data_IF_655125576051
#
_entry.id   IF_655125576051
#
_cell.length_a   1.000
_cell.length_b   1.000
_cell.length_c   1.000
_cell.angle_alpha   90.00
_cell.angle_beta   90.00
_cell.angle_gamma   90.00
#
_symmetry.space_group_name_H-M   'P 1'
#
loop_
_entity.id
_entity.type
_entity.pdbx_description
1 polymer ?
#
# COMPACT_ATOMS: atom_id res chain seq x y z
N UNK A 1 -52.16 -23.17 7.99
CA UNK A 1 -51.08 -22.66 7.57
C UNK A 1 -50.35 -21.97 8.39
N UNK A 2 -49.43 -22.27 8.73
CA UNK A 2 -48.45 -22.07 9.38
C UNK A 2 -47.44 -20.94 8.29
N UNK A 3 -47.16 -19.80 9.05
CA UNK A 3 -46.68 -18.52 8.54
C UNK A 3 -45.03 -19.50 8.34
N UNK A 4 -43.96 -20.19 7.49
CA UNK A 4 -42.92 -20.23 7.47
C UNK A 4 -42.09 -18.79 7.74
N UNK A 5 -41.64 -18.51 8.39
CA UNK A 5 -40.60 -17.14 8.91
C UNK A 5 -39.31 -18.20 7.65
N UNK A 6 -39.72 -17.74 6.63
CA UNK A 6 -38.43 -17.57 5.66
C UNK A 6 -37.08 -16.92 6.37
N UNK A 7 -36.24 -18.02 6.47
CA UNK A 7 -34.98 -17.93 6.90
C UNK A 7 -33.94 -16.89 6.26
N UNK A 8 -33.95 -15.79 6.39
CA UNK A 8 -33.29 -15.22 5.72
C UNK A 8 -31.75 -15.10 5.12
N UNK A 9 -31.05 -15.03 4.28
CA UNK A 9 -29.65 -15.91 4.44
C UNK A 9 -28.87 -14.41 4.09
N UNK A 10 -27.85 -14.68 5.36
CA UNK A 10 -26.62 -13.29 5.55
C UNK A 10 -25.88 -14.01 4.61
N UNK A 11 -25.48 -12.56 4.13
CA UNK A 11 -24.34 -13.29 2.53
C UNK A 11 -23.08 -12.84 3.39
N UNK A 12 -23.05 -11.98 4.29
CA UNK A 12 -21.73 -11.93 4.71
C UNK A 12 -20.96 -12.77 6.23
N UNK A 13 -22.12 -13.38 6.40
CA UNK A 13 -21.96 -14.61 7.44
C UNK A 13 -21.63 -15.77 6.37
N UNK A 14 -22.09 -16.03 5.22
CA UNK A 14 -21.69 -17.27 4.52
C UNK A 14 -20.62 -17.13 3.99
N UNK A 15 -20.32 -15.90 3.31
CA UNK A 15 -19.24 -15.34 3.32
C UNK A 15 -18.02 -15.81 4.58
N UNK A 16 -18.00 -14.67 5.49
CA UNK A 16 -17.25 -14.85 7.03
C UNK A 16 -16.83 -16.46 7.34
N UNK A 17 -17.91 -17.61 6.97
CA UNK A 17 -17.95 -19.39 7.11
C UNK A 17 -16.77 -20.00 5.39
N UNK A 18 -16.82 -18.85 4.86
CA UNK A 18 -16.65 -19.49 3.80
C UNK A 18 -17.46 -20.68 2.96
N UNK A 19 -18.51 -20.37 3.19
CA UNK A 19 -19.94 -20.83 2.66
C UNK A 19 -20.40 -20.28 1.67
N UNK A 20 -20.68 -21.40 0.27
CA UNK A 20 -21.70 -20.45 -0.51
C UNK A 20 -23.20 -20.27 -0.06
N UNK A 21 -23.69 -19.10 -0.03
CA UNK A 21 -24.87 -19.13 0.27
C UNK A 21 -25.68 -20.00 -0.73
N UNK A 22 -27.06 -20.06 -0.20
CA UNK A 22 -28.27 -20.76 -0.93
C UNK A 22 -28.42 -20.12 -2.11
N UNK A 23 -29.05 -21.12 -3.22
CA UNK A 23 -29.13 -20.88 -4.76
C UNK A 23 -30.77 -20.16 -4.58
N UNK A 24 -31.62 -19.70 -3.47
CA UNK A 24 -32.93 -19.17 -3.44
C UNK A 24 -32.86 -17.99 -2.59
N UNK A 25 -33.07 -17.07 -2.64
CA UNK A 25 -33.48 -15.65 -1.25
C UNK A 25 -34.07 -16.02 -0.54
N UNK A 26 -34.67 -15.17 0.19
CA UNK A 26 -34.56 -13.81 0.40
C UNK A 26 -32.85 -13.97 1.25
N UNK A 27 -32.45 -13.03 0.50
CA UNK A 27 -31.16 -12.51 0.76
C UNK A 27 -30.58 -11.48 2.26
N UNK A 28 -29.73 -11.34 3.05
CA UNK A 28 -29.81 -10.26 3.98
C UNK A 28 -27.78 -9.74 3.41
N UNK A 29 -28.25 -8.68 3.13
CA UNK A 29 -26.47 -7.96 2.45
C UNK A 29 -26.67 -7.12 3.80
N UNK A 30 -25.54 -6.02 3.63
CA UNK A 30 -24.57 -5.35 4.59
C UNK A 30 -24.51 -4.03 3.43
N UNK A 31 -25.35 -2.43 3.72
CA UNK A 31 -25.57 -1.41 3.13
C UNK A 31 -24.97 -0.32 3.73
N UNK A 32 -23.80 0.53 4.03
CA UNK A 32 -23.15 1.14 4.79
C UNK A 32 -23.24 2.81 3.70
N UNK A 33 -22.74 3.60 4.60
CA UNK A 33 -22.39 4.52 4.05
C UNK A 33 -20.76 5.36 3.83
N UNK A 34 -20.54 6.06 3.94
CA UNK A 34 -19.77 7.32 3.37
C UNK A 34 -18.75 6.88 4.78
N UNK A 35 -18.82 6.91 5.90
CA UNK A 35 -18.55 6.66 7.38
C UNK A 35 -18.36 5.18 7.20
N UNK A 36 -18.71 4.36 6.53
CA UNK A 36 -18.82 2.55 6.54
C UNK A 36 -19.28 2.38 8.00
N UNK A 37 -20.80 3.00 7.84
CA UNK A 37 -22.08 2.98 9.09
C UNK A 37 -22.56 1.91 8.45
N UNK A 38 -23.11 0.38 8.62
CA UNK A 38 -23.81 -0.93 7.76
C UNK A 38 -24.57 -0.87 8.67
N UNK A 39 -25.87 -1.11 7.77
CA UNK A 39 -27.45 -1.82 8.13
C UNK A 39 -27.77 -2.99 6.96
N UNK A 40 -28.28 -3.56 8.08
CA UNK A 40 -29.01 -4.65 6.98
C UNK A 40 -30.09 -4.53 6.53
N UNK A 41 -30.00 -4.86 4.82
CA UNK A 41 -31.04 -4.90 4.23
C UNK A 41 -31.51 -6.11 3.54
N UNK A 42 -32.40 -6.77 3.23
CA UNK A 42 -33.27 -7.59 2.37
C UNK A 42 -33.56 -7.60 0.99
N UNK A 43 -32.75 -8.19 -0.08
CA UNK A 43 -33.04 -8.45 -0.98
C UNK A 43 -33.61 -9.71 -1.54
N UNK A 44 -34.48 -9.74 -2.77
CA UNK A 44 -34.69 -11.31 -3.04
C UNK A 44 -34.37 -11.98 -3.92
N UNK A 45 -33.29 -10.27 -4.87
CA UNK A 45 -32.84 -10.98 -6.04
C UNK A 45 -31.30 -11.30 -5.63
N UNK A 46 -30.86 -12.61 -6.18
CA UNK A 46 -29.80 -13.23 -6.18
C UNK A 46 -28.61 -12.28 -6.98
N UNK A 47 -29.17 -11.93 -8.06
CA UNK A 47 -28.68 -11.22 -9.26
C UNK A 47 -28.34 -9.60 -9.24
N UNK A 48 -28.74 -8.23 -8.05
CA UNK A 48 -29.40 -7.52 -8.28
C UNK A 48 -28.58 -6.09 -9.00
N UNK A 49 -29.23 -5.37 -9.56
CA UNK A 49 -28.76 -3.97 -10.10
C UNK A 49 -28.61 -3.18 -8.94
N UNK A 50 -27.63 -2.19 -9.49
CA UNK A 50 -27.45 -0.96 -8.73
C UNK A 50 -28.77 -0.49 -8.12
N UNK A 51 -29.55 0.04 -8.81
CA UNK A 51 -30.64 0.70 -8.88
C UNK A 51 -31.24 -0.18 -7.54
N UNK A 52 -31.50 -1.52 -7.71
CA UNK A 52 -32.19 -2.46 -6.79
C UNK A 52 -31.50 -2.56 -5.11
N UNK A 53 -30.44 -2.33 -5.46
CA UNK A 53 -29.44 -1.85 -4.01
C UNK A 53 -29.87 -0.44 -3.02
N UNK A 54 -29.72 0.21 -4.02
CA UNK A 54 -30.80 1.81 -4.04
C UNK A 54 -32.09 1.82 -3.21
N UNK A 55 -32.52 0.99 -4.06
CA UNK A 55 -34.08 1.05 -3.52
C UNK A 55 -34.21 0.22 -2.14
N UNK A 56 -33.42 -0.59 -1.81
CA UNK A 56 -33.16 -1.09 -0.33
C UNK A 56 -33.05 -0.01 0.90
N UNK A 57 -32.30 0.94 -0.03
CA UNK A 57 -31.87 1.83 1.24
C UNK A 57 -32.64 3.14 1.38
N UNK A 58 -34.17 3.23 0.19
CA UNK A 58 -34.25 3.91 -0.06
C UNK A 58 -34.33 5.68 -1.02
N UNK A 59 -32.42 5.11 -1.22
CA UNK A 59 -31.91 5.99 -1.83
C UNK A 59 -32.38 6.43 -3.40
N UNK A 60 -33.32 7.96 -3.09
CA UNK A 60 -33.94 8.42 -3.84
C UNK A 60 -33.65 10.34 -4.63
N UNK A 61 -33.50 10.61 -5.68
CA UNK A 61 -33.51 9.83 -6.73
C UNK A 61 -31.95 8.94 -6.96
N UNK A 62 -32.05 7.58 -8.03
CA UNK A 62 -31.22 6.76 -8.28
C UNK A 62 -29.93 7.41 -8.59
N UNK A 63 -29.97 8.22 -9.52
CA UNK A 63 -28.95 9.03 -10.30
C UNK A 63 -28.19 9.94 -9.70
N UNK A 64 -28.89 10.42 -8.35
CA UNK A 64 -28.17 11.06 -7.19
C UNK A 64 -27.31 10.59 -6.54
N UNK A 65 -27.22 9.08 -6.32
CA UNK A 65 -26.46 8.37 -5.37
C UNK A 65 -25.30 7.18 -6.31
N UNK A 66 -24.07 7.01 -5.99
CA UNK A 66 -22.91 5.85 -6.64
C UNK A 66 -23.07 4.80 -5.26
N UNK A 67 -23.10 3.21 -5.84
CA UNK A 67 -23.03 2.30 -5.18
C UNK A 67 -21.63 1.86 -5.77
N UNK A 68 -21.11 1.27 -4.31
CA UNK A 68 -19.71 0.55 -4.58
C UNK A 68 -20.10 -0.60 -4.00
N UNK A 69 -19.41 -1.66 -4.58
CA UNK A 69 -19.01 -3.43 -3.77
C UNK A 69 -17.76 -2.72 -2.62
N UNK A 70 -17.65 -3.00 -1.68
CA UNK A 70 -16.40 -3.29 -0.70
C UNK A 70 -16.16 -4.28 -0.30
N UNK A 71 -14.82 -4.45 -1.15
CA UNK A 71 -14.41 -6.15 -0.94
C UNK A 71 -13.52 -6.38 0.67
N UNK A 72 -13.00 -7.55 0.77
CA UNK A 72 -12.29 -7.79 1.78
C UNK A 72 -11.10 -7.03 1.87
N UNK A 73 -10.66 -6.86 1.12
CA UNK A 73 -8.89 -5.93 1.41
C UNK A 73 -9.16 -4.74 1.00
N UNK A 74 -10.30 -4.10 1.22
CA UNK A 74 -10.78 -2.76 1.10
C UNK A 74 -10.83 -1.95 -0.03
N UNK A 75 -10.61 -2.62 -1.02
CA UNK A 75 -10.83 -2.40 -2.87
C UNK A 75 -12.41 -1.82 -2.70
N UNK A 76 -12.79 -0.97 -3.74
CA UNK A 76 -14.20 -0.30 -3.74
C UNK A 76 -14.26 -0.62 -5.24
N UNK A 77 -15.61 -1.22 -5.69
CA UNK A 77 -15.45 -1.35 -7.71
C UNK A 77 -16.93 -0.73 -7.55
N UNK A 78 -16.95 0.85 -8.27
CA UNK A 78 -18.78 1.08 -8.68
C UNK A 78 -19.47 -0.28 -9.39
N UNK A 79 -20.83 -0.22 -8.93
CA UNK A 79 -21.53 -0.69 -9.26
C UNK A 79 -22.59 0.11 -9.94
N UNK A 80 -22.98 0.13 -11.60
CA UNK A 80 -23.33 0.97 -12.61
C UNK A 80 -24.92 0.86 -12.09
N UNK A 81 -25.84 1.53 -12.37
CA UNK A 81 -27.24 2.04 -11.61
C UNK A 81 -27.69 0.00 -12.82
N UNK A 82 -27.36 0.13 -13.70
CA UNK A 82 -28.13 -1.01 -14.61
C UNK A 82 -27.18 -2.09 -14.45
N UNK A 83 -26.37 -2.55 -13.95
CA UNK A 83 -25.26 -3.58 -14.16
C UNK A 83 -25.05 -3.95 -12.57
N UNK A 84 -25.44 -5.74 -13.11
CA UNK A 84 -25.91 -6.56 -12.12
C UNK A 84 -24.22 -6.90 -11.34
N UNK A 85 -24.99 -8.00 -9.86
CA UNK A 85 -23.74 -8.53 -9.33
C UNK A 85 -24.30 -9.36 -8.81
N UNK A 86 -23.70 -10.52 -8.79
CA UNK A 86 -24.35 -11.97 -8.15
C UNK A 86 -23.36 -11.99 -6.85
N UNK A 87 -24.46 -12.18 -5.73
CA UNK A 87 -24.40 -11.86 -4.39
C UNK A 87 -24.31 -14.18 -4.00
N UNK A 88 -24.06 -14.53 -4.86
CA UNK A 88 -23.72 -15.92 -4.83
C UNK A 88 -21.79 -16.00 -4.96
N UNK A 89 -21.75 -15.07 -5.79
CA UNK A 89 -20.08 -15.22 -6.45
C UNK A 89 -18.99 -14.88 -4.59
N UNK A 90 -18.22 -15.23 -4.67
CA UNK A 90 -17.17 -14.68 -3.45
C UNK A 90 -16.89 -13.18 -3.88
N UNK A 91 -16.93 -12.44 -3.02
CA UNK A 91 -16.19 -11.11 -3.06
C UNK A 91 -17.59 -9.81 -2.84
N UNK A 92 -18.94 -10.47 -2.98
CA UNK A 92 -19.59 -9.28 -2.91
C UNK A 92 -19.88 -9.20 -1.90
N UNK A 93 -19.38 -8.82 -0.57
CA UNK A 93 -19.66 -8.86 1.02
C UNK A 93 -20.64 -7.88 1.32
N UNK A 94 -20.23 -6.57 1.55
CA UNK A 94 -20.94 -5.17 1.37
C UNK A 94 -21.05 -4.30 0.46
N UNK A 95 -22.16 -3.27 0.66
CA UNK A 95 -22.28 -1.86 -0.26
C UNK A 95 -21.99 -0.72 0.25
N UNK A 96 -21.67 0.27 -0.69
CA UNK A 96 -21.47 1.93 0.01
C UNK A 96 -22.37 2.38 -1.16
N UNK A 97 -23.46 3.23 -0.25
CA UNK A 97 -24.10 4.34 -1.13
C UNK A 97 -23.38 5.48 -0.64
N UNK A 98 -23.01 6.69 -2.24
CA UNK A 98 -22.88 7.47 -1.40
C UNK A 98 -23.46 8.57 -1.94
N UNK A 99 -24.36 9.81 -1.78
CA UNK A 99 -25.24 10.60 -2.48
C UNK A 99 -24.26 11.64 -3.15
N UNK A 100 -23.92 11.63 -4.30
CA UNK A 100 -23.01 12.17 -5.31
C UNK A 100 -22.92 12.02 -6.68
N UNK A 101 -22.73 12.91 -7.06
CA UNK A 101 -22.38 12.65 -8.70
C UNK A 101 -21.07 12.46 -9.28
N UNK A 102 -20.32 12.27 -8.62
CA UNK A 102 -18.67 11.66 -9.13
C UNK A 102 -17.85 10.75 -8.08
N UNK A 103 -17.25 10.35 -8.39
CA UNK A 103 -16.57 9.64 -7.74
C UNK A 103 -14.72 10.27 -7.79
N UNK A 104 -14.25 9.83 -6.64
CA UNK A 104 -12.45 10.46 -5.90
C UNK A 104 -11.47 9.84 -6.45
N UNK A 105 -10.52 9.72 -6.93
CA UNK A 105 -9.29 8.56 -6.70
C UNK A 105 -8.21 9.11 -5.78
N UNK A 106 -8.19 7.81 -4.97
CA UNK A 106 -7.16 8.38 -3.82
C UNK A 106 -5.91 7.04 -4.09
N UNK A 107 -4.57 7.43 -3.69
CA UNK A 107 -3.68 6.40 -3.89
C UNK A 107 -3.50 6.30 -1.85
N UNK A 108 -3.85 4.68 -1.68
CA UNK A 108 -3.84 4.41 -0.22
C UNK A 108 -2.77 3.51 -0.15
N UNK A 109 -1.75 4.00 0.46
CA UNK A 109 -0.93 2.74 0.93
C UNK A 109 -0.47 2.33 -0.44
N UNK A 110 -0.17 2.78 -1.67
CA UNK A 110 0.11 2.61 -2.54
C UNK A 110 -0.87 1.93 -4.01
N UNK A 111 -1.63 1.99 -3.69
CA UNK A 111 -2.70 1.34 -4.03
C UNK A 111 -3.70 2.07 -4.49
N UNK A 112 -4.43 2.77 -5.98
CA UNK A 112 -5.33 3.58 -6.23
C UNK A 112 -6.63 2.93 -5.94
N UNK A 113 -7.68 3.54 -5.51
CA UNK A 113 -8.70 3.48 -5.01
C UNK A 113 -9.73 4.61 -5.19
N UNK A 114 -10.66 3.99 -5.97
CA UNK A 114 -12.02 5.06 -6.26
C UNK A 114 -12.70 5.28 -4.66
N UNK A 115 -13.54 6.40 -4.32
CA UNK A 115 -14.31 6.56 -3.74
C UNK A 115 -15.27 7.37 -3.88
N UNK A 116 -16.65 7.31 -3.23
CA UNK A 116 -17.52 7.71 -4.04
C UNK A 116 -18.12 9.55 -3.24
N UNK A 117 -17.26 9.94 -2.52
CA UNK A 117 -17.55 11.19 -2.34
C UNK A 117 -15.96 12.10 -1.95
N UNK A 118 -16.72 13.67 -2.26
CA UNK A 118 -15.47 14.50 -2.10
C UNK A 118 -14.80 14.58 -1.22
N UNK A 119 -14.61 14.21 0.00
CA UNK A 119 -14.77 14.28 1.38
C UNK A 119 -14.47 12.09 2.19
N UNK A 120 -13.19 12.30 2.63
CA UNK A 120 -12.27 11.23 3.90
C UNK A 120 -12.23 11.64 4.54
N UNK A 121 -12.50 10.73 5.96
CA UNK A 121 -12.43 10.73 6.98
C UNK A 121 -10.66 10.19 7.64
N UNK A 122 -9.71 10.36 8.21
CA UNK A 122 -8.98 9.66 8.50
C UNK A 122 -8.96 8.18 9.24
N UNK A 123 -10.29 7.85 10.15
CA UNK A 123 -10.87 7.00 10.52
C UNK A 123 -10.88 5.56 9.34
N UNK A 124 -11.95 6.49 8.18
CA UNK A 124 -12.20 5.64 6.65
C UNK A 124 -10.95 5.25 6.16
N UNK A 125 -10.40 6.19 6.10
CA UNK A 125 -8.64 5.61 5.36
C UNK A 125 -8.09 4.73 6.05
N UNK A 126 -7.76 4.20 7.42
CA UNK A 126 -7.72 3.39 8.98
C UNK A 126 -8.13 2.13 8.22
N UNK A 127 -9.66 2.50 7.92
CA UNK A 127 -10.28 0.70 7.90
C UNK A 127 -9.75 0.44 6.10
N UNK A 128 -10.03 1.02 5.22
CA UNK A 128 -9.42 0.64 3.59
C UNK A 128 -8.21 -0.04 3.95
N UNK A 129 -7.18 0.53 4.74
CA UNK A 129 -6.07 0.00 4.48
C UNK A 129 -6.05 -1.35 5.29
N UNK A 130 -6.72 -1.69 6.36
CA UNK A 130 -6.77 -3.01 6.88
C UNK A 130 -5.69 -2.14 7.81
N UNK A 131 -5.77 -1.14 8.81
CA UNK A 131 -4.90 -0.14 9.30
C UNK A 131 -5.36 0.11 10.78
N UNK A 132 -6.94 -0.14 10.64
CA UNK A 132 -7.57 -0.06 12.26
C UNK A 132 -7.20 -0.49 13.30
N UNK A 133 -6.03 -0.66 13.84
CA UNK A 133 -5.42 -1.17 15.25
C UNK A 133 -4.97 0.19 15.55
N UNK A 134 -4.56 -0.38 17.39
CA UNK A 134 -4.00 0.16 18.51
C UNK A 134 -2.77 0.52 17.89
N UNK A 135 -2.25 1.58 18.03
CA UNK A 135 -0.56 1.99 17.53
C UNK A 135 -0.42 2.08 16.04
N UNK A 136 -1.39 2.67 15.08
CA UNK A 136 -1.54 2.87 13.90
C UNK A 136 -2.08 4.23 13.64
N UNK A 137 -1.54 4.88 12.10
CA UNK A 137 -2.35 6.56 12.31
C UNK A 137 -2.07 6.30 10.28
N UNK A 138 -2.64 7.96 10.23
CA UNK A 138 -3.07 8.21 8.63
C UNK A 138 -2.31 9.00 8.30
N UNK A 139 -0.94 9.16 7.01
CA UNK A 139 -0.89 10.61 6.56
C UNK A 139 -1.09 10.96 5.26
N UNK A 140 -1.00 12.29 4.97
CA UNK A 140 -1.45 12.82 3.59
C UNK A 140 0.18 12.82 2.99
N UNK A 141 0.43 12.44 2.26
CA UNK A 141 1.80 12.75 1.43
C UNK A 141 2.12 14.77 0.74
N UNK A 142 2.49 15.42 1.55
CA UNK A 142 2.53 16.35 0.99
C UNK A 142 4.09 16.72 0.73
N UNK A 143 4.12 16.84 -1.44
CA UNK A 143 5.27 17.12 -1.85
C UNK A 143 5.59 18.41 -1.39
N UNK A 144 7.02 17.60 -1.16
CA UNK A 144 8.18 18.67 -0.98
C UNK A 144 8.22 19.67 0.26
N UNK A 145 7.29 18.62 1.34
CA UNK A 145 7.08 19.11 2.70
C UNK A 145 6.94 18.06 3.58
N UNK A 146 7.06 18.06 4.90
CA UNK A 146 6.80 16.81 5.46
C UNK A 146 5.17 16.16 5.22
N UNK A 147 5.19 14.97 5.81
CA UNK A 147 4.14 14.60 5.74
C UNK A 147 3.08 14.86 6.98
N UNK A 148 1.55 14.81 6.46
CA UNK A 148 0.66 15.82 6.81
C UNK A 148 0.01 14.73 7.81
N UNK A 149 0.32 14.01 9.44
CA UNK A 149 -0.86 13.17 10.01
C UNK A 149 -2.06 13.91 9.98
N UNK A 150 -3.08 13.03 9.97
CA UNK A 150 -4.32 12.88 10.28
C UNK A 150 -4.93 12.33 11.00
N UNK A 151 -6.12 13.28 11.79
CA UNK A 151 -6.70 12.19 12.75
C UNK A 151 -7.81 11.53 12.25
N UNK A 152 -8.72 10.89 13.59
CA UNK A 152 -9.18 10.07 12.90
C UNK A 152 -10.79 10.76 12.51
N UNK A 153 -10.79 11.60 12.77
CA UNK A 153 -12.34 12.52 12.52
C UNK A 153 -12.02 13.46 11.57
N UNK A 154 -10.63 14.05 11.26
CA UNK A 154 -10.66 15.02 10.54
C UNK A 154 -10.55 14.53 8.93
N UNK A 155 -11.69 15.46 8.25
CA UNK A 155 -12.68 15.71 7.02
C UNK A 155 -11.49 15.68 5.89
N UNK A 156 -10.40 15.25 5.08
CA UNK A 156 -9.82 15.54 3.93
C UNK A 156 -10.62 15.80 2.75
N UNK A 157 -10.37 17.08 2.37
CA UNK A 157 -10.92 17.11 1.01
C UNK A 157 -10.33 16.52 -0.27
N UNK A 158 -10.94 15.89 -1.24
CA UNK A 158 -10.42 15.10 -2.76
C UNK A 158 -10.42 15.90 -3.78
N UNK A 159 -11.45 16.54 -3.65
CA UNK A 159 -11.54 17.76 -5.12
C UNK A 159 -10.36 18.76 -5.21
N UNK A 160 -9.45 18.16 -4.65
CA UNK A 160 -8.68 19.40 -5.14
C UNK A 160 -7.36 19.30 -5.89
N UNK A 161 -6.74 19.64 -6.41
CA UNK A 161 -6.04 19.80 -7.72
C UNK A 161 -4.72 18.77 -7.82
N UNK A 162 -4.61 17.32 -7.93
CA UNK A 162 -4.34 16.70 -7.96
C UNK A 162 -4.76 14.94 -7.95
N UNK A 163 -3.60 14.19 -7.19
CA UNK A 163 -4.06 12.81 -6.63
C UNK A 163 -3.19 12.75 -5.17
N UNK A 164 -4.18 12.89 -4.49
CA UNK A 164 -4.20 13.03 -2.77
C UNK A 164 -3.21 11.47 -2.12
N UNK A 165 -2.68 11.60 -2.08
CA UNK A 165 -1.90 9.93 -1.87
C UNK A 165 -2.02 10.14 0.07
N UNK A 166 -1.92 9.04 0.16
CA UNK A 166 -2.28 8.84 2.04
C UNK A 166 -1.81 7.11 2.10
N UNK A 167 -0.68 7.35 3.68
CA UNK A 167 -0.18 6.36 3.29
C UNK A 167 -0.53 6.01 5.35
N UNK A 168 -0.43 4.23 5.30
CA UNK A 168 -0.72 3.85 7.35
C UNK A 168 0.54 3.49 8.01
N UNK A 169 0.86 3.81 9.35
CA UNK A 169 1.89 3.64 9.84
C UNK A 169 1.88 2.69 10.97
N UNK A 170 2.89 2.71 11.91
CA UNK A 170 2.63 2.73 13.06
C UNK A 170 3.09 3.79 13.98
N UNK A 171 2.65 4.36 15.04
CA UNK A 171 2.53 5.72 15.62
C UNK A 171 3.25 5.53 17.08
N UNK A 172 3.10 4.22 17.12
CA UNK A 172 4.03 3.40 18.88
C UNK A 172 5.60 3.45 17.93
N UNK A 173 6.48 4.47 18.31
CA UNK A 173 7.75 4.36 18.45
C UNK A 173 7.97 3.69 19.76
N UNK A 174 8.45 2.21 19.96
CA UNK A 174 9.73 1.83 20.72
C UNK A 174 10.79 3.11 20.53
N UNK A 175 10.37 3.57 21.90
CA UNK A 175 11.62 4.99 22.01
C UNK A 175 12.79 4.55 21.95
N UNK A 176 13.25 4.71 21.13
CA UNK A 176 14.44 4.68 20.09
C UNK A 176 14.28 4.74 18.51
N UNK A 177 13.14 4.51 17.42
CA UNK A 177 13.18 4.86 16.21
C UNK A 177 13.42 6.08 15.98
N UNK A 178 14.30 6.59 15.30
CA UNK A 178 14.72 7.44 14.68
C UNK A 178 13.70 7.56 13.66
N UNK A 179 13.47 8.96 12.81
CA UNK A 179 12.15 9.48 11.90
C UNK A 179 12.50 8.60 10.79
N UNK A 180 11.49 7.68 10.01
CA UNK A 180 11.40 6.90 9.14
C UNK A 180 12.13 8.18 7.29
N UNK A 181 13.43 7.43 7.22
CA UNK A 181 13.96 8.08 6.07
C UNK A 181 13.61 7.69 4.73
N UNK A 182 12.84 6.14 4.86
CA UNK A 182 12.42 5.67 3.43
C UNK A 182 10.96 6.25 3.22
N UNK A 183 10.81 6.50 1.76
CA UNK A 183 9.06 6.63 1.64
C UNK A 183 8.28 5.10 1.94
N UNK A 184 7.33 5.16 2.10
CA UNK A 184 6.08 3.90 2.53
C UNK A 184 6.26 3.13 1.69
N UNK A 185 6.38 3.57 -0.08
CA UNK A 185 6.34 2.46 -1.24
C UNK A 185 7.83 2.09 -1.09
N UNK A 186 8.86 2.26 -0.86
CA UNK A 186 10.01 1.63 -0.90
C UNK A 186 10.18 0.47 0.42
N UNK A 187 9.56 1.63 1.73
CA UNK A 187 10.04 0.35 2.81
C UNK A 187 9.35 -1.01 2.67
N UNK A 188 7.79 -0.77 2.17
CA UNK A 188 7.09 -1.51 1.80
C UNK A 188 7.61 -3.22 0.37
N UNK A 189 8.39 -2.08 -0.48
CA UNK A 189 9.47 -3.14 -1.68
C UNK A 189 10.03 -3.72 -0.73
N UNK A 190 10.54 -3.27 0.40
CA UNK A 190 11.69 -4.15 1.24
C UNK A 190 11.20 -5.14 1.80
N UNK A 191 9.82 -4.92 2.58
CA UNK A 191 9.61 -5.59 3.10
C UNK A 191 8.65 -7.15 2.65
N UNK A 192 8.21 -6.82 1.54
CA UNK A 192 7.55 -7.76 0.37
C UNK A 192 8.20 -8.54 -0.13
N UNK A 193 9.69 -8.10 -0.17
CA UNK A 193 10.66 -8.95 -0.68
C UNK A 193 11.62 -9.49 0.49
N UNK A 194 11.10 -9.69 1.34
CA UNK A 194 11.45 -10.24 2.74
C UNK A 194 13.53 -10.01 2.86
N UNK A 195 13.73 -8.93 2.83
CA UNK A 195 15.09 -7.87 2.88
C UNK A 195 15.17 -7.83 4.49
N UNK A 196 16.04 -7.77 4.73
CA UNK A 196 16.17 -7.31 6.44
C UNK A 196 16.89 -5.99 6.11
N UNK A 197 16.49 -4.64 6.80
CA UNK A 197 17.43 -3.29 6.47
C UNK A 197 17.05 -2.87 7.78
N UNK A 198 17.69 -1.95 8.11
CA UNK A 198 17.79 -0.50 8.56
C UNK A 198 17.92 0.87 8.34
N UNK A 199 17.42 1.68 8.83
CA UNK A 199 17.03 2.95 8.29
C UNK A 199 17.95 3.90 9.23
N UNK A 200 18.72 5.30 8.61
CA UNK A 200 19.59 5.61 9.32
C UNK A 200 20.04 7.09 9.32
N UNK A 201 19.34 7.96 9.79
CA UNK A 201 19.48 9.64 9.64
C UNK A 201 20.91 10.36 10.04
N UNK A 202 22.24 10.46 9.63
CA UNK A 202 22.82 11.57 10.10
C UNK A 202 23.18 13.23 9.94
N UNK A 203 22.73 13.41 10.29
CA UNK A 203 22.64 14.82 9.94
C UNK A 203 21.46 15.19 9.09
N UNK A 204 22.51 15.71 8.00
CA UNK A 204 21.86 15.92 6.40
C UNK A 204 21.72 14.36 5.35
N UNK A 205 22.33 13.80 5.83
CA UNK A 205 22.75 11.82 5.31
C UNK A 205 21.68 10.88 5.62
N UNK A 206 20.68 10.81 5.04
CA UNK A 206 19.83 9.92 5.04
C UNK A 206 20.20 8.30 4.55
N UNK A 207 20.24 7.47 4.91
CA UNK A 207 21.05 6.39 4.36
C UNK A 207 19.64 5.29 4.65
N UNK A 208 20.08 3.64 4.18
CA UNK A 208 19.30 2.51 4.24
C UNK A 208 20.57 1.28 4.29
N UNK A 209 20.59 0.16 5.64
CA UNK A 209 21.81 -0.37 4.90
C UNK A 209 20.36 -2.09 4.84
N UNK A 210 20.63 -2.77 4.12
CA UNK A 210 20.05 -4.20 3.54
C UNK A 210 21.27 -5.45 4.25
N UNK A 211 20.77 -5.82 5.08
CA UNK A 211 21.37 -6.58 5.56
C UNK A 211 21.18 -8.49 4.99
N UNK A 212 22.75 -9.12 5.20
CA UNK A 212 22.54 -10.06 4.57
C UNK A 212 22.34 -10.88 3.41
N UNK A 213 22.44 -9.24 1.77
CA UNK A 213 22.10 -9.57 0.85
C UNK A 213 22.72 -10.71 -0.24
N UNK A 214 22.08 -11.30 -0.61
CA UNK A 214 23.09 -12.64 -1.27
C UNK A 214 23.38 -12.40 -2.39
N UNK A 215 24.74 -12.54 -2.54
CA UNK A 215 25.73 -12.67 -3.82
C UNK A 215 25.48 -13.70 -4.68
N UNK A 216 25.89 -13.54 -6.31
CA UNK A 216 26.32 -14.55 -7.06
C UNK A 216 27.18 -15.61 -6.55
N UNK A 217 26.25 -16.77 -6.81
CA UNK A 217 27.20 -18.40 -6.15
C UNK A 217 28.50 -18.02 -6.91
N UNK A 218 29.74 -18.87 -6.00
CA UNK A 218 30.76 -19.07 -6.37
C UNK A 218 31.52 -17.42 -7.43
N UNK A 219 31.25 -16.36 -6.73
CA UNK A 219 31.94 -15.19 -7.54
C UNK A 219 32.29 -14.37 -6.76
N UNK A 220 32.38 -14.16 -5.46
CA UNK A 220 32.86 -13.85 -4.72
C UNK A 220 33.31 -14.51 -3.66
N UNK A 221 34.25 -14.09 -2.62
CA UNK A 221 34.80 -14.85 -1.22
C UNK A 221 33.72 -15.17 -0.18
N UNK A 222 33.03 -14.35 -0.52
CA UNK A 222 31.60 -14.60 0.92
C UNK A 222 30.33 -15.00 -0.07
N UNK A 223 29.21 -15.89 0.33
CA UNK A 223 28.19 -15.37 -0.30
C UNK A 223 27.02 -14.51 0.08
N UNK A 224 27.56 -13.36 0.92
CA UNK A 224 26.40 -12.70 1.44
C UNK A 224 27.31 -11.36 1.64
N UNK A 225 26.54 -10.06 1.44
CA UNK A 225 27.34 -8.60 2.25
C UNK A 225 25.77 -8.04 2.67
N UNK A 226 26.42 -7.18 3.46
CA UNK A 226 25.00 -5.72 4.03
C UNK A 226 25.93 -5.31 2.55
N UNK A 227 24.55 -4.32 2.16
CA UNK A 227 24.59 -3.37 1.20
C UNK A 227 23.76 -1.70 1.95
N UNK A 228 25.09 -1.08 1.55
CA UNK A 228 24.50 0.58 1.89
C UNK A 228 23.95 1.22 0.99
N UNK A 229 22.98 1.90 1.17
CA UNK A 229 22.60 2.86 0.04
C UNK A 229 22.55 4.26 0.91
N UNK A 230 22.97 5.27 0.36
CA UNK A 230 23.10 6.98 0.75
C UNK A 230 21.81 7.33 0.09
N UNK A 231 20.82 8.08 0.86
CA UNK A 231 19.96 8.62 0.19
C UNK A 231 19.83 10.02 -0.03
N UNK A 232 20.12 10.72 -1.02
CA UNK A 232 19.95 11.81 -1.35
C UNK A 232 19.12 12.92 -0.70
N UNK A 233 19.51 13.96 -0.52
CA UNK A 233 18.26 14.82 -0.14
C UNK A 233 17.29 15.09 -1.57
N UNK A 234 16.22 15.18 -1.20
CA UNK A 234 15.18 14.90 -1.84
C UNK A 234 14.63 13.60 -2.67
N UNK A 235 15.14 12.66 -2.24
CA UNK A 235 14.86 11.08 -2.41
C UNK A 235 13.33 11.20 -1.93
N UNK A 236 12.97 10.55 -2.81
CA UNK A 236 12.37 9.42 -4.12
C UNK A 236 12.91 10.38 -5.34
N UNK A 237 12.87 11.42 -4.78
CA UNK A 237 12.70 12.12 -6.70
C UNK A 237 13.98 12.31 -7.04
N UNK A 238 15.04 12.37 -6.17
CA UNK A 238 16.76 12.77 -6.48
C UNK A 238 17.16 11.24 -6.24
N UNK A 239 17.93 10.58 -7.29
CA UNK A 239 18.58 9.58 -7.28
C UNK A 239 20.05 8.90 -6.62
N UNK A 240 19.28 8.18 -5.50
CA UNK A 240 21.01 7.47 -5.47
C UNK A 240 21.65 6.73 -6.28
N UNK A 241 23.11 8.01 -5.78
CA UNK A 241 23.92 7.54 -7.26
C UNK A 241 24.89 6.25 -7.00
N UNK A 242 25.47 5.76 -6.05
CA UNK A 242 26.21 4.80 -5.59
C UNK A 242 25.81 3.59 -4.52
N UNK A 243 26.23 2.42 -4.63
CA UNK A 243 25.98 1.25 -3.67
C UNK A 243 27.22 1.36 -2.64
N UNK A 244 27.12 0.56 -1.23
CA UNK A 244 28.34 0.30 -0.89
C UNK A 244 28.48 -1.30 -0.13
N UNK A 245 29.23 -1.89 -0.07
CA UNK A 245 29.07 -3.05 0.31
C UNK A 245 30.14 -3.45 1.66
N UNK A 246 29.51 -4.49 2.97
CA UNK A 246 30.39 -5.24 3.97
C UNK A 246 30.22 -6.27 3.73
N UNK A 247 31.16 -7.20 3.86
CA UNK A 247 32.97 -6.95 3.57
C UNK A 247 33.04 -6.14 2.56
N UNK A 248 34.06 -5.94 2.19
CA UNK A 248 34.77 -5.78 1.36
C UNK A 248 34.55 -6.55 0.14
N UNK A 249 34.13 -6.63 -0.61
CA UNK A 249 33.90 -8.47 -2.01
C UNK A 249 35.64 -8.11 -2.82
N UNK A 250 36.24 -9.61 -3.03
CA UNK A 250 37.02 -9.90 -3.88
C UNK A 250 36.22 -10.73 -4.53
N UNK A 251 36.93 -10.55 -6.37
CA UNK A 251 36.52 -12.14 -6.70
C UNK A 251 37.02 -13.58 -6.16
N UNK A 252 36.50 -14.37 -6.14
CA UNK A 252 36.63 -15.58 -5.84
C UNK A 252 37.96 -16.39 -6.10
N UNK A 253 37.88 -16.21 -7.79
CA UNK A 253 38.91 -16.55 -8.48
C UNK A 253 40.38 -15.79 -8.82
N UNK A 254 40.33 -14.35 -8.80
CA UNK A 254 41.51 -13.44 -8.99
C UNK A 254 42.20 -13.22 -7.41
N UNK A 255 41.17 -12.82 -5.91
CA UNK A 255 41.43 -12.50 -4.94
C UNK A 255 41.49 -11.10 -5.19
N UNK A 256 41.43 -10.32 -6.50
CA UNK A 256 41.20 -8.82 -6.66
C UNK A 256 39.65 -8.21 -6.54
N UNK A 257 39.85 -6.81 -5.98
CA UNK A 257 38.68 -6.09 -5.90
C UNK A 257 37.95 -5.63 -7.47
N UNK A 258 36.78 -5.93 -7.04
CA UNK A 258 36.08 -5.88 -8.99
C UNK A 258 36.40 -4.13 -9.10
N UNK A 259 36.49 -3.94 -10.69
CA UNK A 259 36.71 -2.79 -11.45
C UNK A 259 35.84 -1.68 -10.73
N UNK A 260 36.53 -0.71 -9.93
CA UNK A 260 36.17 0.70 -9.62
C UNK A 260 35.16 -0.12 -8.18
N UNK A 261 35.54 -0.95 -7.82
CA UNK A 261 35.04 -1.29 -6.07
C UNK A 261 36.07 -1.21 -4.85
N UNK A 262 37.08 -0.24 -5.09
CA UNK A 262 37.99 -0.16 -4.43
C UNK A 262 38.59 0.74 -3.42
N UNK A 263 37.41 2.12 -3.22
CA UNK A 263 37.62 3.11 -2.31
C UNK A 263 36.85 2.85 -1.40
N UNK A 264 37.31 3.15 -0.08
CA UNK A 264 36.40 3.52 1.50
C UNK A 264 35.22 4.26 1.29
N UNK A 265 34.63 3.76 2.33
CA UNK A 265 33.32 5.31 3.04
C UNK A 265 33.08 4.80 4.15
N UNK A 266 33.89 5.54 5.01
CA UNK A 266 33.55 5.43 6.88
C UNK A 266 31.88 6.07 6.71
N UNK A 267 31.10 5.03 7.21
CA UNK A 267 29.54 5.07 7.44
C UNK A 267 29.24 4.39 9.11
N UNK A 268 28.93 5.16 10.00
CA UNK A 268 28.44 4.36 11.16
C UNK A 268 29.83 3.42 12.13
N UNK A 269 30.51 4.40 11.93
CA UNK A 269 32.20 3.39 12.56
C UNK A 269 32.40 2.81 11.70
N UNK A 270 31.90 2.27 10.58
CA UNK A 270 32.65 0.65 9.72
C UNK A 270 33.20 1.69 8.18
N UNK A 271 33.84 0.78 8.05
CA UNK A 271 34.60 0.99 6.69
C UNK A 271 33.60 0.26 5.46
N UNK A 272 32.94 0.94 4.75
CA UNK A 272 31.95 0.03 3.48
C UNK A 272 33.31 0.40 1.98
N UNK A 273 33.04 -0.72 1.66
CA UNK A 273 33.44 -0.30 -0.41
C UNK A 273 32.80 -0.08 -1.34
N UNK A 274 32.88 1.04 -1.57
CA UNK A 274 32.23 1.60 -2.87
C UNK A 274 32.31 1.52 -4.03
N UNK A 275 31.03 1.30 -4.73
CA UNK A 275 30.79 0.85 -5.85
C UNK A 275 30.50 1.57 -6.68
N UNK A 276 31.09 2.55 -7.77
CA UNK A 276 31.26 3.65 -7.99
C UNK A 276 29.93 2.95 -9.43
N UNK A 277 29.28 2.93 -9.62
CA UNK A 277 28.11 2.23 -10.52
C UNK A 277 26.89 3.55 -10.43
N UNK A 278 27.46 4.52 -11.42
CA UNK A 278 26.14 6.05 -11.42
C UNK A 278 24.79 6.49 -11.96
N UNK A 279 24.24 6.66 -11.75
CA UNK A 279 22.70 6.68 -12.24
C UNK A 279 22.33 8.31 -13.17
N UNK A 280 22.36 7.34 -14.34
CA UNK A 280 22.22 8.96 -15.38
C UNK A 280 20.84 8.89 -15.77
N UNK A 281 19.52 7.64 -15.75
CA UNK A 281 18.04 7.40 -15.93
C UNK A 281 17.34 7.15 -14.92
N UNK A 282 17.42 7.92 -13.82
CA UNK A 282 16.37 8.10 -12.55
C UNK A 282 15.51 8.83 -13.21
N UNK A 283 14.37 8.46 -13.11
CA UNK A 283 12.93 9.01 -13.53
C UNK A 283 12.21 9.78 -12.36
N UNK A 284 12.47 10.83 -11.91
CA UNK A 284 11.02 11.54 -10.65
C UNK A 284 10.16 11.34 -10.65
N UNK A 285 9.37 10.40 -9.62
CA UNK A 285 8.19 10.00 -9.43
C UNK A 285 7.80 8.88 -9.70
N UNK A 286 8.59 8.34 -10.40
CA UNK A 286 8.62 6.77 -11.25
C UNK A 286 9.57 5.56 -10.73
N UNK A 287 10.77 5.68 -10.07
CA UNK A 287 11.97 5.71 -9.90
C UNK A 287 11.73 5.45 -8.10
N UNK A 288 12.35 4.29 -7.45
CA UNK A 288 12.53 4.46 -5.88
C UNK A 288 13.40 3.42 -5.29
N UNK A 289 13.41 3.07 -4.16
CA UNK A 289 14.11 1.69 -4.09
C UNK A 289 14.40 0.90 -4.41
N UNK A 290 13.43 0.08 -5.35
CA UNK A 290 13.41 -1.16 -6.13
C UNK A 290 14.43 -0.78 -7.72
N UNK A 291 14.51 0.03 -7.76
CA UNK A 291 15.36 0.67 -9.06
C UNK A 291 16.55 0.44 -8.93
N UNK A 292 17.21 1.14 -7.83
CA UNK A 292 18.47 1.14 -7.14
C UNK A 292 18.84 -0.89 -6.93
N UNK A 293 18.34 -1.27 -6.43
CA UNK A 293 18.23 -2.88 -5.84
C UNK A 293 18.49 -3.55 -7.19
N UNK A 294 17.88 -3.51 -7.93
CA UNK A 294 18.37 -3.86 -9.39
C UNK A 294 19.22 -3.28 -9.95
N UNK A 295 20.15 -2.34 -10.04
CA UNK A 295 21.50 -2.04 -10.49
C UNK A 295 22.12 -2.36 -9.15
N UNK A 296 22.07 -2.66 -8.51
CA UNK A 296 22.88 -3.31 -7.09
C UNK A 296 23.06 -5.01 -7.81
N UNK A 297 22.11 -5.64 -8.13
CA UNK A 297 22.00 -7.18 -8.62
C UNK A 297 22.67 -7.43 -9.83
N UNK A 298 22.38 -6.38 -11.01
CA UNK A 298 23.08 -6.25 -11.94
C UNK A 298 24.66 -5.81 -12.03
N UNK A 299 24.83 -4.75 -10.96
CA UNK A 299 26.78 -4.80 -10.83
C UNK A 299 27.00 -6.03 -10.01
N UNK A 300 26.58 -6.38 -9.49
CA UNK A 300 27.12 -7.85 -8.58
C UNK A 300 27.27 -8.57 -9.81
N UNK A 301 25.96 -8.98 -10.24
CA UNK A 301 26.35 -10.44 -11.38
C UNK A 301 27.25 -9.71 -12.90
N UNK A 302 28.27 -8.58 -13.03
CA UNK A 302 28.72 -8.39 -14.30
C UNK A 302 30.17 -8.11 -14.17
N UNK A 303 30.42 -8.14 -12.39
CA UNK A 303 31.30 -7.18 -11.66
C UNK A 303 32.26 -8.80 -12.34
N UNK A 304 33.67 -7.90 -12.27
CA UNK A 304 34.98 -7.96 -13.39
C UNK A 304 36.41 -7.49 -12.59
#
# INVERSE_FOLDING_TARGET
>A
MTAETLNIEDITRCVSEGRRPRDAGPYSIQIGDAELQFGSYRLDDPVPTGRQVLEAVDARPAEEHLVFQLFRNGDLKELALDDTVDLLDAGVERFIVFKSAASYRIELDSQVKEWGACVISGYVLKVLAGANKPGYGVWMEVRGAEDRPIDDHEMVQLDSKGLERFFTGATTSTEGAEASVLPTRDRRYLNDRGLAFTEHQEGAQNAVVIHGYSLPADKYQVGRADILILLPRGYPDAAPDMFYAVPWLTLATSQRYPRQADQPLQFEGQRWQRWSRHNNTWRPGVDGIWTILKRVETALEIAA
#
